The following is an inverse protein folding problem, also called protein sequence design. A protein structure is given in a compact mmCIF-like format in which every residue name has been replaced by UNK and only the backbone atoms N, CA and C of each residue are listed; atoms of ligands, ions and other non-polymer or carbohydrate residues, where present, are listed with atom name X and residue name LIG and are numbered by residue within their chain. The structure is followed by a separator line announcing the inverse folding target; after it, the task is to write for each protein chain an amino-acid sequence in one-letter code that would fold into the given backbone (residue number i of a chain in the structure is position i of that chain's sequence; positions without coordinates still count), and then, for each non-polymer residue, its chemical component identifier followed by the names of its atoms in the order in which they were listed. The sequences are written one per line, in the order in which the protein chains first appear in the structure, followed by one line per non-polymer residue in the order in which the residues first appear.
data_IF_353673499440
#
_entry.id   IF_353673499440
#
_cell.length_a   1.000
_cell.length_b   1.000
_cell.length_c   1.000
_cell.angle_alpha   90.00
_cell.angle_beta   90.00
_cell.angle_gamma   90.00
#
_symmetry.space_group_name_H-M   'P 1'
#
loop_
_entity.id
_entity.type
_entity.pdbx_description
1 polymer ?
#
# COMPACT_ATOMS: atom_id res chain seq x y z
N UNK A 1 5.71 -39.66 -12.32
CA UNK A 1 5.64 -38.38 -12.58
C UNK A 1 4.83 -37.91 -11.52
N UNK A 2 5.10 -37.20 -9.97
CA UNK A 2 4.61 -36.40 -9.59
C UNK A 2 5.08 -34.82 -9.60
N UNK A 3 4.09 -33.73 -10.31
CA UNK A 3 4.44 -32.51 -10.49
C UNK A 3 4.24 -31.86 -8.98
N UNK A 4 5.63 -31.62 -8.46
CA UNK A 4 5.54 -31.10 -6.91
C UNK A 4 4.95 -29.33 -7.24
N UNK A 5 4.44 -28.73 -6.30
CA UNK A 5 3.74 -27.73 -5.92
C UNK A 5 4.41 -26.78 -5.77
N UNK A 6 3.84 -25.66 -6.36
CA UNK A 6 4.49 -24.57 -6.36
C UNK A 6 4.98 -24.04 -4.40
N UNK A 7 6.65 -24.25 -4.46
CA UNK A 7 6.67 -23.83 -3.35
C UNK A 7 8.25 -23.23 -3.80
N UNK A 8 8.42 -22.11 -4.05
CA UNK A 8 9.50 -21.20 -4.02
C UNK A 8 8.87 -19.76 -4.28
N UNK A 9 9.04 -19.44 -2.49
CA UNK A 9 9.19 -18.18 -2.20
C UNK A 9 10.64 -17.62 -2.77
N UNK A 10 10.07 -17.07 -4.25
CA UNK A 10 12.00 -16.67 -4.59
C UNK A 10 12.73 -15.61 -3.61
N UNK A 11 13.98 -15.55 -3.63
CA UNK A 11 14.59 -14.48 -3.30
C UNK A 11 13.82 -13.25 -3.15
N UNK A 12 13.27 -12.90 -4.10
CA UNK A 12 12.96 -11.64 -4.41
C UNK A 12 11.58 -11.66 -3.71
N UNK A 13 10.45 -12.60 -3.65
CA UNK A 13 9.38 -13.03 -3.43
C UNK A 13 9.41 -12.51 -1.69
N UNK A 14 10.35 -13.26 -0.93
CA UNK A 14 9.99 -13.06 0.60
C UNK A 14 10.37 -12.04 0.90
N UNK A 15 11.35 -11.32 -0.21
CA UNK A 15 12.33 -9.86 0.52
C UNK A 15 10.91 -8.72 0.29
N UNK A 16 9.97 -8.39 -0.85
CA UNK A 16 8.62 -7.73 -1.44
C UNK A 16 7.76 -7.77 -0.19
N UNK A 17 7.89 -9.57 0.37
CA UNK A 17 6.89 -9.53 1.63
C UNK A 17 7.48 -8.66 3.14
N UNK A 18 8.48 -8.99 2.97
CA UNK A 18 9.61 -8.18 4.41
C UNK A 18 9.04 -6.42 3.95
N UNK A 19 9.15 -6.29 3.10
CA UNK A 19 8.90 -4.70 2.87
C UNK A 19 7.72 -4.70 2.83
N UNK A 20 6.84 -4.87 2.48
CA UNK A 20 5.15 -4.71 2.44
C UNK A 20 4.80 -4.87 4.00
N UNK A 21 5.17 -5.99 4.80
CA UNK A 21 4.92 -6.27 6.31
C UNK A 21 5.66 -4.88 6.83
N UNK A 22 7.32 -4.35 6.84
CA UNK A 22 7.77 -3.41 7.36
C UNK A 22 6.55 -2.04 7.19
N UNK A 23 6.48 -1.51 5.45
CA UNK A 23 5.61 -0.95 4.89
C UNK A 23 4.39 -0.37 6.22
N UNK A 24 3.74 -1.54 6.03
CA UNK A 24 2.52 -1.89 6.78
C UNK A 24 2.56 -1.57 8.51
N UNK A 25 3.43 -2.10 8.76
CA UNK A 25 3.51 -2.47 10.53
C UNK A 25 4.24 -0.54 10.90
N UNK A 26 5.14 0.27 9.60
CA UNK A 26 5.13 1.53 10.03
C UNK A 26 4.42 2.68 8.80
N UNK A 27 3.24 2.28 8.69
CA UNK A 27 2.81 3.59 7.78
C UNK A 27 2.31 4.30 8.38
N UNK A 28 3.14 5.55 9.05
CA UNK A 28 2.94 6.99 9.29
C UNK A 28 2.58 7.72 8.26
N UNK A 29 1.26 8.19 8.20
CA UNK A 29 0.27 8.78 7.39
C UNK A 29 0.53 10.02 8.18
N UNK A 30 1.47 10.40 8.66
CA UNK A 30 1.66 11.94 9.27
C UNK A 30 2.10 13.07 8.31
N UNK A 31 1.07 14.15 8.27
CA UNK A 31 1.89 14.72 7.28
C UNK A 31 3.04 15.93 7.68
N UNK A 32 4.22 15.86 7.16
CA UNK A 32 5.18 16.74 7.85
C UNK A 32 4.71 18.15 7.62
N UNK A 33 4.89 18.52 8.75
CA UNK A 33 3.81 20.37 8.58
C UNK A 33 5.74 21.07 8.58
N UNK A 34 5.42 21.98 7.88
CA UNK A 34 6.31 23.01 7.43
C UNK A 34 5.73 24.36 7.80
N UNK A 35 6.38 25.32 8.24
CA UNK A 35 6.31 26.38 8.63
C UNK A 35 6.90 27.75 7.90
N UNK A 36 6.49 28.83 7.57
CA UNK A 36 7.54 29.97 6.95
C UNK A 36 7.87 30.69 8.12
N UNK A 37 8.83 31.03 8.29
CA UNK A 37 9.63 32.50 9.12
C UNK A 37 10.75 32.93 8.77
N UNK A 38 10.50 34.42 8.43
CA UNK A 38 11.11 35.40 7.83
C UNK A 38 11.72 34.58 6.44
N UNK A 39 12.78 34.43 5.65
CA UNK A 39 13.20 34.08 5.06
C UNK A 39 13.36 32.41 4.95
N UNK A 40 12.86 31.15 6.15
CA UNK A 40 13.13 30.23 5.82
C UNK A 40 12.21 29.41 6.28
N UNK A 41 12.44 28.32 5.45
CA UNK A 41 11.15 27.05 5.88
C UNK A 41 11.48 26.35 6.93
N UNK A 42 10.66 26.13 7.99
CA UNK A 42 11.35 25.13 8.98
C UNK A 42 10.14 24.42 9.06
N UNK A 43 10.55 22.87 9.36
CA UNK A 43 9.95 21.40 9.39
C UNK A 43 9.71 21.28 10.80
N UNK A 44 8.92 21.33 11.16
CA UNK A 44 8.01 20.55 12.21
C UNK A 44 8.24 19.31 12.83
N UNK A 45 9.42 18.94 13.27
CA UNK A 45 9.57 17.36 13.57
C UNK A 45 9.06 16.68 14.59
N UNK A 46 8.23 17.59 15.64
CA UNK A 46 7.64 17.27 17.13
C UNK A 46 6.23 17.15 16.03
N UNK A 47 5.89 16.45 15.04
CA UNK A 47 4.68 16.01 15.22
C UNK A 47 4.46 14.80 15.03
N UNK A 48 3.36 14.12 16.39
CA UNK A 48 2.84 13.32 16.95
C UNK A 48 2.59 12.29 16.23
N UNK A 49 3.14 11.59 15.49
CA UNK A 49 3.06 10.34 14.90
C UNK A 49 1.43 9.09 15.75
N UNK A 50 1.20 8.76 15.19
CA UNK A 50 0.11 7.77 15.41
C UNK A 50 0.28 6.53 15.20
N UNK A 51 0.01 5.43 15.67
CA UNK A 51 -0.33 3.85 14.79
C UNK A 51 -1.85 3.89 14.16
N UNK A 52 -2.00 3.33 13.00
CA UNK A 52 -3.30 3.58 12.16
C UNK A 52 -3.95 2.06 12.63
N UNK A 53 -4.92 2.24 12.61
CA UNK A 53 -6.02 1.21 12.61
C UNK A 53 -6.36 0.53 11.20
N UNK A 54 -5.37 -0.51 10.96
CA UNK A 54 -5.15 -1.19 9.57
C UNK A 54 -6.60 -1.81 9.17
N UNK A 55 -7.52 -2.26 10.13
CA UNK A 55 -8.43 -2.88 9.84
C UNK A 55 -10.03 -1.76 9.31
N UNK A 56 -9.55 -0.58 9.83
CA UNK A 56 -10.71 0.52 9.45
C UNK A 56 -9.71 1.09 7.94
N UNK A 57 -8.96 1.08 7.88
CA UNK A 57 -8.46 1.30 6.17
C UNK A 57 -8.59 0.38 5.55
N UNK A 58 -8.55 -1.14 5.45
CA UNK A 58 -9.27 -2.15 5.09
C UNK A 58 -10.47 -2.30 4.67
N UNK A 59 -11.53 -2.43 5.47
CA UNK A 59 -12.77 -1.78 5.38
C UNK A 59 -13.19 -0.51 4.64
N UNK A 60 -12.40 0.45 4.33
CA UNK A 60 -12.87 1.66 3.39
C UNK A 60 -12.69 0.85 2.25
N UNK A 61 -11.08 0.58 1.85
CA UNK A 61 -10.33 -0.32 0.61
C UNK A 61 -11.66 -1.05 0.25
N UNK A 62 -12.31 -1.78 1.14
CA UNK A 62 -13.20 -2.79 1.03
C UNK A 62 -14.57 -2.13 0.53
N UNK A 63 -15.31 -1.20 0.66
CA UNK A 63 -16.43 -0.68 0.65
C UNK A 63 -16.01 0.16 -0.26
N UNK A 64 -14.99 0.61 -0.81
CA UNK A 64 -14.71 1.43 -2.18
C UNK A 64 -13.90 0.47 -3.28
N UNK A 65 -13.83 -0.72 -3.77
CA UNK A 65 -13.17 -1.52 -4.86
C UNK A 65 -14.23 -0.99 -5.66
N UNK A 66 -13.34 -1.23 -6.53
CA UNK A 66 -13.89 -1.27 -7.85
C UNK A 66 -14.70 -2.26 -8.56
N UNK A 67 -15.41 -1.96 -8.78
CA UNK A 67 -17.05 -3.21 -9.24
C UNK A 67 -16.16 -3.19 -10.84
N UNK A 68 -15.51 -4.25 -11.09
CA UNK A 68 -14.93 -4.91 -12.05
C UNK A 68 -16.23 -4.97 -13.38
N UNK A 69 -17.22 -5.59 -12.93
CA UNK A 69 -18.17 -5.67 -14.06
C UNK A 69 -18.61 -4.53 -14.51
N UNK A 70 -18.29 -3.04 -14.06
CA UNK A 70 -18.98 -2.13 -14.61
C UNK A 70 -17.56 -1.46 -15.83
N UNK A 71 -16.69 -1.86 -15.50
CA UNK A 71 -15.37 -1.37 -16.69
C UNK A 71 -15.26 -1.83 -18.10
N UNK A 72 -15.81 -1.01 -18.73
CA UNK A 72 -15.74 -1.75 -20.56
C UNK A 72 -14.58 -2.09 -20.74
N UNK A 73 -13.52 -1.65 -20.73
CA UNK A 73 -12.31 -2.38 -20.60
C UNK A 73 -11.65 -3.36 -20.01
N UNK A 74 -12.73 -3.68 -19.09
CA UNK A 74 -12.03 -4.89 -18.21
C UNK A 74 -12.64 -6.27 -19.11
N UNK A 75 -14.28 -5.87 -19.38
CA UNK A 75 -14.89 -6.88 -20.18
C UNK A 75 -14.81 -7.21 -21.44
N UNK A 76 -14.40 -6.27 -22.07
CA UNK A 76 -13.86 -6.25 -23.26
C UNK A 76 -12.20 -6.90 -23.58
N UNK A 77 -11.66 -6.83 -22.39
CA UNK A 77 -10.23 -8.00 -22.76
C UNK A 77 -9.24 -6.81 -23.11
N UNK A 78 -9.55 -5.18 -23.33
CA UNK A 78 -8.49 -4.53 -23.51
C UNK A 78 -7.45 -4.31 -22.28
N UNK A 79 -8.16 -4.57 -21.15
CA UNK A 79 -7.25 -4.04 -19.69
C UNK A 79 -7.21 -5.52 -19.20
N UNK A 80 -5.63 -6.15 -19.23
CA UNK A 80 -5.67 -7.04 -18.11
C UNK A 80 -4.25 -6.37 -17.06
N UNK A 81 -4.69 -7.05 -15.92
CA UNK A 81 -4.03 -6.88 -14.69
C UNK A 81 -2.79 -8.40 -14.38
N UNK A 82 -1.84 -8.13 -15.41
CA UNK A 82 -0.68 -8.99 -14.95
C UNK A 82 0.04 -8.97 -13.69
N UNK A 83 0.16 -9.77 -12.81
CA UNK A 83 1.47 -9.51 -11.44
C UNK A 83 2.61 -9.21 -12.00
#
# INVERSE_FOLDING_TARGET
MRRSAIDKQSGLGHCINHIREALQCHADLTPMLWTAKGSKVILNTDTRHTCRHFNKIHEWAASHRTNYSDIESWLNGSIEIVD
#
